data_IF_521702270441
#
_entry.id   IF_521702270441
#
_cell.length_a   1.000
_cell.length_b   1.000
_cell.length_c   1.000
_cell.angle_alpha   90.00
_cell.angle_beta   90.00
_cell.angle_gamma   90.00
#
_symmetry.space_group_name_H-M   'P 1'
#
loop_
_entity.id
_entity.type
_entity.pdbx_description
1 polymer ?
#
# COMPACT_ATOMS: atom_id res chain seq x y z
N UNK A 1 -24.17 -29.49 -54.67
CA UNK A 1 -24.78 -29.53 -53.57
C UNK A 1 -23.46 -28.92 -52.55
N UNK A 2 -23.50 -28.02 -52.89
CA UNK A 2 -22.11 -27.26 -52.26
C UNK A 2 -22.29 -27.13 -50.66
N UNK A 3 -21.31 -27.14 -49.76
CA UNK A 3 -21.38 -27.30 -48.13
C UNK A 3 -21.47 -25.91 -47.83
N UNK A 4 -22.08 -25.17 -46.82
CA UNK A 4 -21.90 -24.38 -46.29
C UNK A 4 -21.30 -24.10 -45.48
N UNK A 5 -19.93 -23.51 -45.55
CA UNK A 5 -19.04 -23.24 -44.35
C UNK A 5 -19.83 -22.14 -43.51
N UNK A 6 -19.66 -22.10 -42.07
CA UNK A 6 -19.98 -21.44 -40.98
C UNK A 6 -19.17 -20.44 -40.93
N UNK A 7 -19.18 -19.19 -41.20
CA UNK A 7 -18.60 -17.87 -40.25
C UNK A 7 -17.95 -18.19 -38.99
N UNK A 8 -17.03 -17.82 -38.44
CA UNK A 8 -16.79 -17.69 -37.13
C UNK A 8 -17.05 -16.39 -36.32
N UNK A 9 -17.91 -16.86 -35.00
CA UNK A 9 -18.42 -15.72 -34.33
C UNK A 9 -17.10 -14.78 -33.79
N UNK A 10 -17.27 -13.42 -34.45
CA UNK A 10 -16.70 -12.46 -34.11
C UNK A 10 -16.90 -12.15 -32.26
N UNK A 11 -15.85 -12.74 -31.46
CA UNK A 11 -15.47 -12.32 -30.09
C UNK A 11 -15.24 -10.59 -30.29
N UNK A 12 -16.46 -9.12 -29.68
CA UNK A 12 -16.82 -7.96 -29.03
C UNK A 12 -15.12 -7.79 -28.37
N UNK A 13 -14.01 -7.60 -28.76
CA UNK A 13 -13.26 -7.00 -27.93
C UNK A 13 -13.69 -5.61 -27.35
N UNK A 14 -14.15 -5.96 -26.27
CA UNK A 14 -14.31 -4.66 -25.26
C UNK A 14 -13.13 -3.67 -25.47
N UNK A 15 -13.66 -2.67 -26.26
CA UNK A 15 -12.75 -1.05 -26.22
C UNK A 15 -12.48 -0.45 -24.92
N UNK A 16 -11.81 -1.00 -24.29
CA UNK A 16 -11.37 -0.41 -23.04
C UNK A 16 -11.16 1.23 -23.13
N UNK A 17 -12.29 1.99 -22.88
CA UNK A 17 -11.94 3.51 -22.95
C UNK A 17 -10.60 3.81 -21.96
N UNK A 18 -9.35 3.98 -22.60
CA UNK A 18 -7.97 4.29 -22.10
C UNK A 18 -8.50 5.68 -22.01
N UNK A 19 -8.73 6.58 -20.77
CA UNK A 19 -8.66 7.69 -20.74
C UNK A 19 -7.58 8.50 -20.75
N UNK A 20 -7.01 9.35 -21.75
CA UNK A 20 -5.55 9.83 -22.07
C UNK A 20 -5.10 10.81 -20.63
N UNK A 21 -4.05 10.19 -20.07
CA UNK A 21 -3.41 10.80 -19.07
C UNK A 21 -3.04 12.82 -19.37
N UNK A 22 -3.82 13.14 -18.57
CA UNK A 22 -3.64 14.95 -18.75
C UNK A 22 -2.43 15.52 -18.98
N UNK A 23 -1.63 16.03 -20.44
CA UNK A 23 -0.49 15.50 -20.06
C UNK A 23 0.07 17.30 -19.30
N UNK A 24 -0.94 17.84 -18.84
CA UNK A 24 -0.08 18.65 -17.43
C UNK A 24 0.05 18.30 -15.91
N UNK A 25 -0.60 17.15 -15.78
CA UNK A 25 -0.08 16.04 -14.23
C UNK A 25 0.97 14.91 -14.64
N UNK A 26 2.07 15.74 -13.51
CA UNK A 26 3.22 14.22 -13.22
C UNK A 26 2.55 12.89 -13.49
N UNK A 27 2.83 12.10 -14.22
CA UNK A 27 2.81 10.80 -14.68
C UNK A 27 2.60 10.25 -13.08
N UNK A 28 1.33 9.86 -12.40
CA UNK A 28 1.22 8.87 -11.68
C UNK A 28 0.99 7.62 -11.88
N UNK A 29 1.69 6.72 -10.33
CA UNK A 29 2.14 5.51 -10.49
C UNK A 29 0.51 4.59 -10.92
N UNK A 30 -0.21 5.48 -10.23
CA UNK A 30 -1.85 4.78 -10.04
C UNK A 30 -2.42 5.04 -11.93
N UNK A 31 -1.76 5.41 -12.35
CA UNK A 31 -2.06 5.72 -14.07
C UNK A 31 -1.15 4.81 -14.90
N UNK A 32 -0.64 4.26 -14.06
CA UNK A 32 0.53 2.58 -15.31
C UNK A 32 -0.18 1.29 -15.27
N UNK A 33 -0.01 1.13 -16.12
CA UNK A 33 -0.32 -0.73 -16.34
C UNK A 33 0.47 -1.67 -15.12
N UNK A 34 0.18 -2.51 -14.27
CA UNK A 34 0.76 -3.13 -13.97
C UNK A 34 2.00 -3.67 -14.50
N UNK A 35 1.95 -3.57 -15.85
CA UNK A 35 3.62 -4.14 -16.46
C UNK A 35 4.24 -2.80 -16.67
N UNK A 36 3.88 -1.93 -17.07
CA UNK A 36 4.44 -0.73 -16.88
C UNK A 36 5.29 0.02 -15.80
N UNK A 37 4.34 -0.20 -14.84
CA UNK A 37 4.88 0.12 -13.41
C UNK A 37 6.23 -1.05 -12.68
N UNK A 38 5.87 -2.23 -13.10
CA UNK A 38 7.15 -3.74 -12.96
C UNK A 38 7.87 -3.30 -13.73
N UNK A 39 8.36 -3.00 -15.39
CA UNK A 39 9.42 -2.57 -16.13
C UNK A 39 10.37 -1.54 -15.40
N UNK A 40 9.43 -0.29 -14.96
CA UNK A 40 9.64 0.92 -14.18
C UNK A 40 10.63 0.71 -13.34
N UNK A 41 10.12 -0.04 -12.19
CA UNK A 41 10.86 -0.66 -11.26
C UNK A 41 12.12 -1.60 -11.39
N UNK A 42 11.65 -2.54 -12.06
CA UNK A 42 13.05 -2.94 -12.78
C UNK A 42 14.06 -2.23 -13.43
N UNK A 43 13.89 -0.86 -13.60
CA UNK A 43 14.81 -0.25 -14.53
C UNK A 43 16.07 -0.07 -13.52
N UNK A 44 17.20 1.03 -13.98
CA UNK A 44 17.90 1.49 -13.58
C UNK A 44 17.81 2.98 -12.76
N UNK A 45 16.26 3.32 -13.34
CA UNK A 45 16.14 4.75 -12.69
C UNK A 45 15.94 4.53 -10.77
N UNK A 46 16.06 5.88 -10.20
CA UNK A 46 16.01 5.48 -8.93
C UNK A 46 14.65 5.58 -8.16
N UNK A 47 13.78 5.69 -9.13
CA UNK A 47 12.52 6.07 -8.56
C UNK A 47 11.22 5.02 -9.91
N UNK A 48 10.48 4.26 -9.37
CA UNK A 48 9.67 3.65 -8.05
C UNK A 48 10.94 3.07 -7.74
N UNK A 49 11.10 3.07 -6.23
CA UNK A 49 11.98 2.13 -5.73
C UNK A 49 10.88 1.29 -4.59
N UNK A 50 11.76 0.94 -3.31
CA UNK A 50 11.26 0.05 -2.54
C UNK A 50 10.15 0.54 -1.46
N UNK A 51 10.03 1.96 -1.76
CA UNK A 51 9.04 2.45 -0.75
C UNK A 51 7.62 2.47 -1.65
N UNK A 52 7.67 3.14 -2.66
CA UNK A 52 7.13 2.86 -3.81
C UNK A 52 6.38 1.30 -4.34
N UNK A 53 6.90 0.57 -4.01
CA UNK A 53 6.76 -0.90 -4.24
C UNK A 53 5.80 -1.85 -3.14
N UNK A 54 6.36 -0.76 -1.39
CA UNK A 54 5.74 -1.38 -0.55
C UNK A 54 4.43 -0.81 -0.85
N UNK A 55 4.62 0.72 -0.62
CA UNK A 55 2.71 1.23 -0.88
C UNK A 55 1.72 0.81 -1.76
N UNK A 56 2.13 -0.24 -2.92
CA UNK A 56 1.85 -0.72 -3.88
C UNK A 56 1.17 -1.95 -3.24
N UNK A 57 1.75 -2.73 -2.60
CA UNK A 57 1.62 -4.03 -2.28
C UNK A 57 0.79 -4.20 -1.27
N UNK A 58 0.72 -2.93 -0.13
CA UNK A 58 -0.27 -3.00 0.64
C UNK A 58 -1.31 -2.27 0.20
N UNK A 59 -1.61 -1.22 -1.07
CA UNK A 59 -2.71 -1.33 -1.72
C UNK A 59 -3.42 -2.54 -2.25
N UNK A 60 -2.60 -3.27 -3.15
CA UNK A 60 -3.74 -4.61 -3.40
C UNK A 60 -4.30 -5.97 -2.05
N UNK A 61 -3.23 -5.54 -0.83
CA UNK A 61 -4.07 -6.25 0.65
C UNK A 61 -5.24 -5.31 0.79
N UNK A 62 -4.92 -3.71 1.30
CA UNK A 62 -6.64 -3.10 1.07
C UNK A 62 -7.71 -3.40 0.22
N UNK A 63 -6.92 -3.77 -0.99
CA UNK A 63 -8.38 -3.79 -1.94
C UNK A 63 -9.05 -5.51 -1.81
N UNK A 64 -7.83 -6.49 -1.58
CA UNK A 64 -8.32 -7.71 -1.17
C UNK A 64 -9.46 -7.48 -0.07
N UNK A 65 -9.22 -6.32 1.07
CA UNK A 65 -10.06 -6.30 2.16
C UNK A 65 -11.23 -6.05 1.60
N UNK A 66 -11.26 -4.84 0.94
CA UNK A 66 -12.37 -4.67 0.41
C UNK A 66 -13.30 -5.28 -0.52
N UNK A 67 -12.78 -6.75 -1.04
CA UNK A 67 -13.55 -7.31 -2.19
C UNK A 67 -13.84 -8.47 -1.41
N UNK A 68 -13.31 -8.91 -0.13
CA UNK A 68 -13.79 -9.84 0.49
C UNK A 68 -14.72 -9.27 1.42
N UNK A 69 -14.86 -7.92 2.24
CA UNK A 69 -16.28 -7.57 2.93
C UNK A 69 -17.48 -7.79 1.70
N UNK A 70 -17.01 -7.35 0.77
CA UNK A 70 -17.97 -6.60 -0.44
C UNK A 70 -18.77 -8.48 -0.44
N UNK A 71 -18.29 -9.20 -0.77
CA UNK A 71 -18.55 -10.39 -0.91
C UNK A 71 -19.13 -10.99 0.04
N UNK A 72 -19.08 -10.52 1.38
CA UNK A 72 -19.53 -11.15 2.50
C UNK A 72 -20.93 -10.27 2.61
N UNK A 73 -21.36 -9.15 2.25
CA UNK A 73 -22.78 -8.16 2.37
C UNK A 73 -23.60 -9.25 1.85
N UNK A 74 -24.92 -8.68 2.78
CA UNK A 74 -26.19 -9.21 2.38
C UNK A 74 -25.93 -10.74 2.35
N UNK A 75 -25.90 -11.70 2.48
CA UNK A 75 -25.73 -12.70 2.90
C UNK A 75 -25.77 -13.43 4.59
N UNK A 76 -27.33 -13.97 4.37
CA UNK A 76 -28.00 -14.35 5.70
C UNK A 76 -27.03 -15.03 6.74
N UNK A 77 -26.48 -15.95 6.15
CA UNK A 77 -25.21 -16.59 6.93
C UNK A 77 -24.34 -15.70 7.90
N UNK A 78 -23.76 -14.27 6.93
CA UNK A 78 -23.05 -13.68 7.72
C UNK A 78 -23.46 -12.02 8.20
N UNK A 79 -25.10 -12.50 8.62
CA UNK A 79 -26.20 -10.86 8.54
C UNK A 79 -25.00 -10.63 10.00
N UNK A 80 -24.95 -11.02 11.50
CA UNK A 80 -24.56 -10.71 12.48
C UNK A 80 -23.25 -9.63 12.29
N UNK A 81 -22.28 -10.20 11.06
CA UNK A 81 -21.30 -9.34 10.74
C UNK A 81 -21.14 -7.89 9.70
N UNK A 82 -22.90 -7.61 9.60
CA UNK A 82 -22.70 -7.11 8.27
C UNK A 82 -22.42 -5.60 8.34
N UNK A 83 -22.33 -4.64 9.93
CA UNK A 83 -21.51 -3.34 10.26
C UNK A 83 -20.09 -3.43 9.76
N UNK A 84 -19.25 -4.63 10.60
CA UNK A 84 -17.93 -4.82 9.94
C UNK A 84 -18.30 -5.29 8.69
N UNK A 85 -18.99 -5.70 7.63
CA UNK A 85 -18.42 -5.87 6.19
C UNK A 85 -18.33 -4.47 5.23
N UNK A 86 -19.51 -3.67 5.61
CA UNK A 86 -20.06 -2.07 5.67
C UNK A 86 -18.55 -1.37 5.47
N UNK A 87 -18.08 -1.33 6.87
CA UNK A 87 -16.81 -0.49 7.02
C UNK A 87 -15.44 -0.86 6.83
N UNK A 88 -15.31 -2.34 6.46
CA UNK A 88 -14.03 -3.19 5.96
C UNK A 88 -14.22 -2.58 4.51
N UNK A 89 -15.22 -2.90 3.97
CA UNK A 89 -14.82 -2.89 2.16
C UNK A 89 -15.54 -0.87 1.88
N UNK A 90 -15.47 0.39 3.23
CA UNK A 90 -15.60 1.82 2.53
C UNK A 90 -13.68 1.58 2.83
N UNK A 91 -13.25 1.39 4.28
CA UNK A 91 -12.39 1.92 5.04
C UNK A 91 -10.48 0.99 3.56
N UNK A 92 -11.13 -0.31 3.34
CA UNK A 92 -10.29 -0.94 1.96
C UNK A 92 -10.56 -0.27 1.06
N UNK A 93 -11.41 0.68 0.47
CA UNK A 93 -10.96 1.58 -0.75
C UNK A 93 -10.50 2.41 -0.48
N UNK A 94 -10.46 3.22 1.18
CA UNK A 94 -10.35 4.22 0.83
C UNK A 94 -8.85 4.02 1.06
N UNK A 95 -7.85 3.45 2.09
CA UNK A 95 -6.45 2.64 1.84
C UNK A 95 -5.73 2.56 0.74
N UNK A 96 -6.75 1.40 0.44
CA UNK A 96 -6.12 1.20 -1.44
C UNK A 96 -6.21 2.31 -1.96
N UNK A 97 -6.21 3.37 -2.29
CA UNK A 97 -6.73 4.90 -2.42
C UNK A 97 -4.98 5.61 -2.32
N UNK A 98 -5.39 5.64 -0.79
CA UNK A 98 -4.32 6.56 0.07
C UNK A 98 -2.97 5.86 -0.16
N UNK A 99 -2.49 4.57 -0.01
CA UNK A 99 -1.40 4.02 -0.47
C UNK A 99 -0.94 3.56 -1.82
N UNK A 100 -1.80 4.31 -3.29
CA UNK A 100 -1.35 4.70 -4.46
C UNK A 100 -0.67 5.81 -4.53
N UNK A 101 -1.30 7.21 -3.35
CA UNK A 101 -1.23 8.34 -3.30
C UNK A 101 0.24 8.08 -2.69
N UNK A 102 0.49 7.71 -1.84
CA UNK A 102 1.89 7.56 -0.75
C UNK A 102 3.32 7.20 -1.71
N UNK A 103 2.83 5.64 -2.82
CA UNK A 103 3.59 5.52 -3.52
C UNK A 103 4.47 6.60 -4.71
N UNK A 104 3.48 7.57 -5.05
CA UNK A 104 3.75 8.71 -5.51
C UNK A 104 4.81 9.69 -4.89
N UNK A 105 3.57 10.39 -3.49
CA UNK A 105 4.72 10.82 -2.41
C UNK A 105 6.31 9.92 -2.20
N UNK A 106 6.13 9.04 -1.91
CA UNK A 106 7.63 8.55 -1.91
C UNK A 106 8.57 8.67 -3.16
N UNK A 107 8.24 8.84 -4.48
CA UNK A 107 9.13 9.09 -5.14
C UNK A 107 9.41 10.86 -5.21
N UNK A 108 8.59 11.30 -4.94
CA UNK A 108 8.71 12.73 -4.78
C UNK A 108 9.60 13.00 -3.64
N UNK A 109 9.58 12.60 -2.74
CA UNK A 109 10.88 12.65 -1.12
C UNK A 109 11.62 12.25 -1.45
N UNK A 110 11.80 11.05 -2.31
CA UNK A 110 13.36 11.14 -2.84
C UNK A 110 13.66 11.87 -3.63
N UNK A 111 13.07 12.46 -4.68
CA UNK A 111 13.41 13.27 -5.81
C UNK A 111 14.00 14.35 -5.31
N UNK A 112 13.31 14.98 -3.97
CA UNK A 112 13.53 16.32 -3.53
C UNK A 112 15.22 15.98 -2.46
N UNK A 113 14.81 15.08 -2.23
CA UNK A 113 16.07 14.49 -1.32
C UNK A 113 17.25 14.85 -2.38
N UNK A 114 17.31 14.11 -3.21
CA UNK A 114 18.09 13.70 -4.44
C UNK A 114 18.50 15.29 -5.04
N UNK A 115 17.49 16.44 -5.43
CA UNK A 115 17.60 18.06 -5.74
C UNK A 115 18.35 18.92 -4.81
N UNK A 116 18.27 18.50 -3.34
CA UNK A 116 18.84 18.92 -2.41
C UNK A 116 20.21 18.92 -2.20
N UNK A 117 20.45 17.67 -2.48
CA UNK A 117 22.10 17.04 -2.72
C UNK A 117 23.21 17.59 -3.62
N UNK A 118 22.25 18.41 -4.90
CA UNK A 118 22.86 19.15 -5.85
C UNK A 118 23.24 20.52 -5.77
N UNK A 119 22.38 21.43 -4.72
CA UNK A 119 22.76 22.55 -4.40
C UNK A 119 24.14 22.61 -3.72
N UNK A 120 24.35 24.19 -4.19
CA UNK A 120 25.97 24.88 -4.01
C UNK A 120 26.48 24.64 -2.73
N UNK A 121 27.63 24.56 -2.60
CA UNK A 121 28.52 24.21 -1.49
C UNK A 121 29.69 25.07 -1.30
N UNK A 122 29.80 25.96 -1.85
CA UNK A 122 31.15 26.69 -2.02
C UNK A 122 30.70 27.73 -0.36
N UNK A 123 30.36 27.88 -0.34
CA UNK A 123 30.05 29.35 0.44
C UNK A 123 29.32 28.73 1.58
N UNK A 124 29.66 28.92 3.20
CA UNK A 124 29.31 28.83 4.33
C UNK A 124 27.77 28.90 4.15
N UNK A 125 26.95 30.18 3.56
CA UNK A 125 25.50 30.43 3.71
C UNK A 125 25.32 29.21 2.64
N UNK A 126 25.68 28.91 1.44
CA UNK A 126 25.46 27.71 0.58
C UNK A 126 25.27 26.55 0.92
N UNK A 127 26.63 25.92 2.21
CA UNK A 127 26.23 24.42 2.79
C UNK A 127 25.52 24.64 4.02
N UNK A 128 25.07 26.13 4.45
CA UNK A 128 24.02 25.86 5.62
C UNK A 128 22.33 25.66 5.20
N UNK A 129 22.76 26.67 3.60
CA UNK A 129 20.85 26.51 3.23
C UNK A 129 21.38 24.77 2.51
N UNK A 130 22.16 24.11 2.12
CA UNK A 130 21.97 22.74 1.82
C UNK A 130 21.62 22.09 2.57
N UNK A 131 22.54 22.12 3.78
CA UNK A 131 22.00 20.99 4.72
C UNK A 131 20.63 21.31 5.34
N UNK A 132 20.24 22.28 5.23
CA UNK A 132 18.87 22.81 6.05
C UNK A 132 17.94 22.22 4.83
N UNK A 133 18.32 22.30 3.49
CA UNK A 133 16.98 21.36 3.11
C UNK A 133 17.49 20.15 2.76
N UNK A 134 18.57 19.23 2.91
CA UNK A 134 18.70 18.26 2.84
C UNK A 134 18.08 17.24 4.23
N UNK A 135 18.08 18.03 5.61
CA UNK A 135 17.50 17.64 6.59
C UNK A 135 15.73 17.67 6.42
N UNK A 136 15.48 19.08 5.60
CA UNK A 136 14.03 19.18 5.15
C UNK A 136 13.48 18.09 4.58
N UNK A 137 14.49 17.70 3.68
CA UNK A 137 13.99 16.56 2.46
C UNK A 137 13.68 15.17 2.95
N UNK A 138 14.94 15.11 4.11
CA UNK A 138 15.28 13.88 4.68
C UNK A 138 14.28 13.62 5.75
N UNK A 139 13.29 14.24 6.48
CA UNK A 139 12.26 14.67 7.81
C UNK A 139 11.18 14.25 6.04
N UNK A 140 10.74 14.11 5.47
CA UNK A 140 9.86 14.32 4.53
C UNK A 140 9.80 12.46 3.90
N UNK A 141 11.25 12.32 3.69
CA UNK A 141 11.39 10.75 2.92
C UNK A 141 11.02 10.14 4.11
N UNK A 142 11.52 10.17 5.37
CA UNK A 142 10.84 9.45 6.38
C UNK A 142 9.39 9.74 6.96
N UNK A 143 8.92 10.85 6.90
CA UNK A 143 7.26 10.72 6.78
C UNK A 143 6.41 10.03 6.17
N UNK A 144 7.03 10.35 4.64
CA UNK A 144 5.97 9.51 3.49
C UNK A 144 5.74 7.71 4.28
N UNK A 145 7.03 6.95 4.21
CA UNK A 145 6.99 5.71 4.71
C UNK A 145 6.93 5.35 6.04
N UNK A 146 6.55 6.64 6.96
CA UNK A 146 5.83 5.79 8.14
C UNK A 146 4.57 6.08 7.63
N UNK A 147 3.69 7.04 7.03
CA UNK A 147 2.26 7.01 6.77
C UNK A 147 1.89 5.49 6.30
N UNK A 148 2.61 5.54 5.02
CA UNK A 148 2.52 3.85 4.90
C UNK A 148 2.52 2.57 5.20
N UNK A 149 3.14 2.79 6.77
CA UNK A 149 3.59 2.09 7.74
C UNK A 149 2.40 1.36 8.67
N UNK A 150 1.67 3.26 9.04
CA UNK A 150 0.64 2.86 9.53
C UNK A 150 -0.69 2.49 9.21
N UNK A 151 -0.97 2.98 7.30
CA UNK A 151 -1.86 2.05 6.81
C UNK A 151 -1.80 0.67 6.26
N UNK A 152 -0.45 0.46 6.45
CA UNK A 152 -0.15 -1.27 6.22
C UNK A 152 -0.80 -1.87 8.18
N UNK A 153 -0.93 -0.91 8.94
CA UNK A 153 -1.40 -1.10 10.36
C UNK A 153 -2.74 -1.88 10.27
N UNK A 154 -3.43 -0.51 9.02
CA UNK A 154 -5.00 -1.00 9.24
C UNK A 154 -5.44 -1.65 8.14
N UNK A 155 -4.47 -1.98 7.39
CA UNK A 155 -5.20 -3.10 6.32
C UNK A 155 -5.02 -4.08 6.87
N UNK A 156 -3.81 -4.26 7.53
CA UNK A 156 -3.43 -6.04 8.44
C UNK A 156 -4.77 -6.43 9.81
N UNK A 157 -4.95 -5.09 10.24
CA UNK A 157 -5.59 -5.04 11.41
C UNK A 157 -7.69 -5.71 11.04
N UNK A 158 -7.71 -4.78 9.60
CA UNK A 158 -9.09 -5.57 8.72
C UNK A 158 -9.23 -6.57 8.27
N UNK A 159 -8.01 -7.20 8.16
CA UNK A 159 -8.15 -8.25 7.43
C UNK A 159 -7.87 -9.27 8.53
N UNK A 160 -7.57 -9.40 10.24
CA UNK A 160 -7.52 -9.93 10.97
C UNK A 160 -8.93 -9.86 11.78
N UNK A 161 -9.51 -9.08 11.63
CA UNK A 161 -11.33 -8.39 12.01
C UNK A 161 -12.05 -9.34 11.04
N UNK A 162 -11.59 -9.40 9.70
CA UNK A 162 -12.39 -10.07 8.87
C UNK A 162 -12.07 -11.92 9.12
N UNK A 163 -11.29 -11.88 9.53
CA UNK A 163 -10.80 -13.37 9.68
C UNK A 163 -11.65 -14.51 10.71
N UNK A 164 -12.35 -15.59 10.15
CA UNK A 164 -13.78 -15.96 10.81
C UNK A 164 -14.77 -15.43 10.98
N UNK A 165 -15.24 -14.13 10.01
CA UNK A 165 -16.34 -13.07 10.25
C UNK A 165 -16.46 -13.12 8.44
N UNK A 166 -16.24 -13.64 7.81
CA UNK A 166 -16.49 -13.36 6.36
C UNK A 166 -16.71 -15.05 5.28
N UNK A 167 -16.76 -14.30 4.24
CA UNK A 167 -17.68 -15.48 3.19
C UNK A 167 -16.38 -16.45 3.28
N UNK A 168 -16.33 -17.57 3.78
CA UNK A 168 -15.21 -18.28 3.97
C UNK A 168 -14.76 -19.02 2.69
N UNK A 169 -15.79 -18.44 0.96
CA UNK A 169 -14.49 -19.06 -0.18
C UNK A 169 -13.64 -18.19 -0.73
N UNK A 170 -13.95 -16.70 0.26
CA UNK A 170 -12.95 -15.79 -0.13
C UNK A 170 -12.18 -15.45 1.18
N UNK A 171 -11.83 -16.69 2.11
CA UNK A 171 -11.07 -16.30 2.95
C UNK A 171 -9.60 -16.84 2.81
N UNK A 172 -9.21 -17.55 1.90
CA UNK A 172 -7.99 -17.40 1.74
C UNK A 172 -7.36 -15.71 1.65
N UNK A 173 -8.14 -15.04 0.36
CA UNK A 173 -7.87 -13.54 0.09
C UNK A 173 -7.29 -12.72 1.21
N UNK A 174 -8.35 -13.10 2.42
CA UNK A 174 -7.73 -11.57 3.42
C UNK A 174 -6.28 -12.95 4.08
N UNK A 175 -5.71 -13.95 3.99
CA UNK A 175 -4.64 -14.41 4.16
C UNK A 175 -3.90 -13.52 3.58
N UNK A 176 -4.28 -13.83 2.61
CA UNK A 176 -3.39 -12.95 0.89
C UNK A 176 -2.88 -11.38 1.57
N UNK A 177 -4.14 -10.79 1.71
CA UNK A 177 -4.50 -9.33 2.22
C UNK A 177 -3.08 -9.42 3.34
N UNK A 178 -3.82 -10.60 4.62
CA UNK A 178 -2.52 -9.95 5.88
C UNK A 178 -1.07 -10.08 5.41
N UNK A 179 -0.78 -11.33 4.37
CA UNK A 179 0.43 -11.23 4.22
C UNK A 179 1.17 -10.13 3.33
N UNK A 180 0.25 -9.48 2.21
CA UNK A 180 1.05 -8.13 1.70
C UNK A 180 1.10 -6.95 2.61
N UNK A 181 0.24 -6.91 3.78
CA UNK A 181 -0.03 -5.53 4.55
C UNK A 181 1.30 -5.80 5.22
N UNK A 182 1.56 -7.34 6.28
CA UNK A 182 3.20 -7.60 6.83
C UNK A 182 4.09 -7.23 5.64
N UNK A 183 4.43 -7.76 4.54
CA UNK A 183 5.57 -7.88 3.71
C UNK A 183 5.73 -5.87 3.48
N UNK A 184 4.84 -5.31 3.13
CA UNK A 184 4.86 -4.20 2.70
C UNK A 184 5.26 -2.95 4.12
N UNK A 185 4.34 -3.38 5.51
CA UNK A 185 5.29 -3.15 6.69
C UNK A 185 6.97 -2.92 6.48
N UNK A 186 7.41 -4.26 6.52
CA UNK A 186 8.65 -4.62 6.76
C UNK A 186 9.37 -3.72 5.52
N UNK A 187 9.03 -3.39 4.74
CA UNK A 187 9.45 -2.68 3.07
C UNK A 187 9.00 -0.92 3.83
N UNK A 188 8.16 -0.30 4.23
CA UNK A 188 7.99 0.65 4.58
C UNK A 188 8.77 1.29 5.72
N UNK A 189 8.90 0.48 6.73
CA UNK A 189 9.80 0.62 8.23
C UNK A 189 11.25 0.50 7.79
N UNK A 190 11.69 -0.03 7.08
CA UNK A 190 13.25 -0.18 6.71
C UNK A 190 13.65 0.81 6.01
N UNK A 191 12.50 1.80 5.05
CA UNK A 191 12.83 3.36 4.09
C UNK A 191 12.38 4.34 5.51
N UNK A 192 11.67 4.14 6.42
CA UNK A 192 11.94 5.05 7.13
C UNK A 192 13.31 5.24 8.09
N UNK A 193 14.12 4.02 8.93
CA UNK A 193 14.71 4.31 9.20
C UNK A 193 16.40 4.26 8.35
N UNK A 194 16.13 4.22 7.22
CA UNK A 194 17.03 4.70 6.63
C UNK A 194 17.92 5.96 6.33
N UNK A 195 16.52 6.19 6.31
CA UNK A 195 16.11 8.25 5.85
C UNK A 195 16.50 8.86 7.20
N UNK A 196 16.16 8.34 8.52
CA UNK A 196 16.81 8.91 10.09
C UNK A 196 17.82 9.42 9.79
N UNK A 197 19.18 8.84 9.95
CA UNK A 197 20.33 9.51 10.09
C UNK A 197 20.74 10.85 9.01
N UNK A 198 20.12 11.28 8.42
CA UNK A 198 19.94 12.41 7.25
C UNK A 198 18.96 13.48 7.75
N UNK A 199 18.16 12.87 8.44
CA UNK A 199 17.53 14.11 9.22
C UNK A 199 18.37 15.13 10.17
N UNK A 200 19.39 14.52 11.15
CA UNK A 200 19.60 15.84 11.84
C UNK A 200 18.62 15.88 13.03
N UNK A 201 18.28 15.33 13.80
CA UNK A 201 17.08 15.97 14.59
C UNK A 201 17.30 14.37 15.93
N UNK A 202 18.10 13.76 16.35
CA UNK A 202 18.32 12.43 17.21
C UNK A 202 16.94 12.23 18.37
N UNK A 203 16.27 13.20 18.64
CA UNK A 203 15.22 12.66 19.25
C UNK A 203 13.90 12.38 18.44
N UNK A 204 13.83 13.41 17.21
CA UNK A 204 12.53 12.57 16.43
C UNK A 204 13.41 11.01 15.92
N UNK A 205 14.24 10.84 15.50
CA UNK A 205 14.70 9.39 14.78
C UNK A 205 14.79 8.49 15.93
N UNK A 206 14.53 8.86 17.29
CA UNK A 206 14.51 8.24 18.34
C UNK A 206 13.48 7.68 18.59
N UNK A 207 12.12 8.85 18.75
CA UNK A 207 11.19 8.29 18.59
C UNK A 207 10.44 7.30 17.24
N UNK A 208 10.93 8.52 15.80
CA UNK A 208 10.33 7.34 14.92
C UNK A 208 11.04 6.16 14.44
N UNK A 209 11.82 5.63 15.46
CA UNK A 209 12.36 4.35 15.60
C UNK A 209 11.62 3.39 16.35
N UNK A 210 11.24 3.90 17.97
CA UNK A 210 10.35 3.36 18.73
C UNK A 210 8.93 3.10 18.18
N UNK A 211 8.35 4.02 17.57
CA UNK A 211 7.04 4.06 16.26
C UNK A 211 7.22 2.96 15.30
N UNK A 212 8.20 2.36 14.54
CA UNK A 212 8.34 1.82 13.52
C UNK A 212 8.35 0.08 14.95
N UNK A 213 9.32 0.22 15.69
CA UNK A 213 9.32 -1.00 16.04
C UNK A 213 7.39 -1.70 16.30
N UNK A 214 7.42 -0.64 17.17
CA UNK A 214 5.52 -0.90 18.05
C UNK A 214 4.79 -1.77 16.81
N UNK A 215 4.76 -0.57 15.90
CA UNK A 215 3.33 -0.96 14.47
C UNK A 215 3.90 -2.24 13.78
N UNK A 216 5.48 -2.26 13.39
CA UNK A 216 6.04 -3.43 13.01
C UNK A 216 5.44 -4.92 13.95
N UNK A 217 5.70 -4.62 15.06
CA UNK A 217 5.17 -5.57 16.30
C UNK A 217 3.76 -5.88 16.35
N UNK A 218 2.67 -4.80 16.57
CA UNK A 218 1.44 -5.17 16.27
C UNK A 218 0.94 -5.62 15.06
N UNK A 219 1.26 -5.02 13.62
CA UNK A 219 1.48 -6.11 12.85
C UNK A 219 1.65 -7.69 12.49
N UNK A 220 2.94 -7.78 13.17
CA UNK A 220 2.76 -9.07 13.15
C UNK A 220 2.19 -9.50 13.70
N UNK A 221 1.73 -9.18 15.11
CA UNK A 221 1.27 -10.62 15.82
C UNK A 221 -0.68 -10.40 15.27
N UNK A 222 -1.41 -9.33 14.51
CA UNK A 222 -2.41 -9.31 13.82
C UNK A 222 -2.40 -10.17 12.65
N UNK A 223 -1.21 -10.19 12.10
CA UNK A 223 -1.26 -11.25 10.66
C UNK A 223 -0.85 -12.78 11.47
N UNK A 224 -0.30 -13.05 12.46
CA UNK A 224 -0.38 -14.25 12.96
C UNK A 224 -1.71 -14.22 13.36
N UNK A 225 -2.39 -14.14 14.12
CA UNK A 225 -3.45 -14.00 14.32
C UNK A 225 -4.44 -14.32 13.22
N UNK A 226 -4.67 -13.59 12.60
CA UNK A 226 -5.41 -13.96 11.15
C UNK A 226 -5.20 -15.36 10.62
N UNK A 227 -4.13 -15.50 10.55
CA UNK A 227 -3.57 -17.11 9.38
C UNK A 227 -3.93 -18.12 10.65
N UNK A 228 -3.79 -17.94 12.07
CA UNK A 228 -4.61 -19.26 12.81
C UNK A 228 -5.71 -19.25 12.61
N UNK A 229 -6.12 -18.41 12.86
CA UNK A 229 -7.74 -18.51 12.48
C UNK A 229 -8.12 -19.05 11.20
N UNK A 230 -7.68 -18.14 10.08
CA UNK A 230 -7.93 -19.00 8.93
C UNK A 230 -7.50 -20.43 7.89
N UNK A 231 -6.31 -20.57 9.12
CA UNK A 231 -6.15 -22.13 9.36
C UNK A 231 -6.89 -23.77 10.11
N UNK A 232 -7.35 -22.60 11.32
CA UNK A 232 -8.56 -23.61 11.70
C UNK A 232 -9.60 -23.37 11.27
N UNK A 233 -10.20 -22.53 10.01
CA UNK A 233 -11.31 -22.88 9.61
C UNK A 233 -12.56 -22.22 10.51
N UNK A 234 -12.63 -21.71 11.68
CA UNK A 234 -13.64 -21.34 12.67
C UNK A 234 -14.13 -19.38 12.76
N UNK A 235 -15.23 -19.76 12.58
CA UNK A 235 -16.36 -19.27 12.61
C UNK A 235 -16.11 -17.96 13.94
N UNK A 236 -15.87 -16.83 13.74
CA UNK A 236 -15.57 -15.83 15.08
C UNK A 236 -17.11 -15.03 15.28
N UNK A 237 -16.95 -14.98 16.62
CA UNK A 237 -18.39 -14.05 17.19
C UNK A 237 -18.26 -12.71 16.90
N UNK A 238 -18.99 -12.14 16.39
CA UNK A 238 -19.15 -10.42 16.23
C UNK A 238 -18.60 -9.81 17.31
N UNK A 239 -17.74 -8.81 16.38
CA UNK A 239 -16.88 -7.79 16.91
C UNK A 239 -17.54 -7.32 18.60
N UNK A 240 -17.17 -6.71 19.96
CA UNK A 240 -18.15 -6.41 20.90
C UNK A 240 -18.03 -4.77 20.56
N UNK A 241 -18.95 -4.13 20.09
CA UNK A 241 -18.57 -2.34 20.71
C UNK A 241 -18.55 -1.55 21.28
#
# INVERSE_FOLDING_TARGET
MPAATAAPSGARIATYNRVMPDPERPASFRDLTVAAFVDELASGAPVPGGGSASAVAASLGAALVAMVAALSQGRMRWAEHAELHAESAATGRELAARLLDLADEDAEAYSAFAAARKLPRETESEQAARRAAMQAAARWASDVPMATLEACLSVVSAAESLAGRCNANAASDIGVAALLGEAAAHGAAANVLVNLPSVGDDAYAAEMTMRVKRIVDDIQQLAATAHETLGQGESREPLRT
#
